data_IF_444690690397
#
_entry.id   IF_444690690397
#
_cell.length_a   1.000
_cell.length_b   1.000
_cell.length_c   1.000
_cell.angle_alpha   90.00
_cell.angle_beta   90.00
_cell.angle_gamma   90.00
#
_symmetry.space_group_name_H-M   'P 1'
#
loop_
_entity.id
_entity.type
_entity.pdbx_description
1 polymer ?
#
# COMPACT_ATOMS: atom_id res chain seq x y z
N UNK A 1 23.96 14.28 6.95
CA UNK A 1 22.93 13.08 7.78
C UNK A 1 21.93 12.34 7.66
N UNK A 2 22.30 11.31 8.88
CA UNK A 2 21.16 9.83 8.46
C UNK A 2 19.81 10.63 9.16
N UNK A 3 19.10 10.12 8.21
CA UNK A 3 17.70 10.74 8.86
C UNK A 3 16.98 9.35 9.40
N UNK A 4 16.56 9.61 10.35
CA UNK A 4 15.73 7.96 11.25
C UNK A 4 14.82 7.67 10.40
N UNK A 5 13.89 6.62 10.37
CA UNK A 5 12.70 6.70 9.94
C UNK A 5 11.77 7.07 11.00
N UNK A 6 10.53 7.86 10.71
CA UNK A 6 9.70 8.35 12.08
C UNK A 6 9.20 7.34 12.47
N UNK A 7 8.88 7.53 13.94
CA UNK A 7 7.92 6.12 14.62
C UNK A 7 6.86 5.72 14.37
N UNK A 8 6.32 6.48 13.62
CA UNK A 8 5.23 5.84 13.28
C UNK A 8 5.18 4.98 11.86
N UNK A 9 6.49 4.85 10.81
CA UNK A 9 7.05 4.39 9.85
C UNK A 9 7.14 2.50 10.42
N UNK A 10 7.02 2.52 12.14
CA UNK A 10 7.66 0.94 12.43
C UNK A 10 6.38 0.48 12.89
N UNK A 11 5.12 1.40 12.93
CA UNK A 11 3.65 0.81 12.91
C UNK A 11 3.13 0.40 11.78
N UNK A 12 3.60 0.49 10.43
CA UNK A 12 3.67 0.05 9.57
C UNK A 12 4.33 -1.42 8.75
N UNK A 13 5.50 -1.34 8.96
CA UNK A 13 6.58 -2.39 9.07
C UNK A 13 5.82 -3.71 8.98
N UNK A 14 6.10 -3.95 7.71
CA UNK A 14 5.65 -5.76 7.96
C UNK A 14 4.77 -5.88 6.48
N UNK A 15 4.19 -7.17 6.51
CA UNK A 15 2.91 -7.50 5.40
C UNK A 15 1.56 -7.14 5.76
N UNK A 16 0.94 -6.77 5.14
CA UNK A 16 -0.32 -6.59 5.29
C UNK A 16 -0.92 -7.59 4.28
N UNK A 17 -2.36 -8.29 4.19
CA UNK A 17 -3.21 -8.70 2.99
C UNK A 17 -4.32 -7.80 2.97
N UNK A 18 -4.54 -7.35 1.94
CA UNK A 18 -5.35 -6.42 1.38
C UNK A 18 -6.80 -7.45 1.34
N UNK A 19 -7.77 -7.14 2.07
CA UNK A 19 -8.78 -8.05 2.52
C UNK A 19 -10.04 -7.11 1.52
N UNK A 20 -10.01 -6.28 0.87
CA UNK A 20 -11.09 -5.85 0.66
C UNK A 20 -10.67 -4.50 -0.55
N UNK A 21 -11.43 -4.33 -1.86
CA UNK A 21 -11.13 -3.38 -2.62
C UNK A 21 -12.76 -3.13 -3.12
N UNK A 22 -12.98 -1.66 -3.63
CA UNK A 22 -14.01 -1.22 -3.41
C UNK A 22 -14.62 -1.45 -4.91
N UNK A 23 -13.36 -1.22 -5.82
CA UNK A 23 -13.52 -1.26 -7.57
C UNK A 23 -13.48 -2.84 -7.88
N UNK A 24 -12.99 -3.87 -7.00
CA UNK A 24 -13.00 -4.68 -7.60
C UNK A 24 -13.08 -5.79 -6.75
N UNK A 25 -13.55 -7.32 -7.27
CA UNK A 25 -13.42 -7.99 -6.52
C UNK A 25 -12.30 -9.17 -6.85
N UNK A 26 -12.57 -10.33 -6.12
CA UNK A 26 -11.55 -11.57 -6.63
C UNK A 26 -9.76 -11.01 -6.71
N UNK A 27 -9.67 -10.31 -5.87
CA UNK A 27 -8.26 -9.13 -6.15
C UNK A 27 -7.11 -10.30 -5.74
N UNK A 28 -7.25 -11.60 -5.29
CA UNK A 28 -5.97 -12.41 -5.17
C UNK A 28 -6.03 -13.86 -5.99
N UNK A 29 -6.79 -13.39 -7.09
CA UNK A 29 -6.73 -14.52 -8.07
C UNK A 29 -5.33 -15.10 -8.66
N UNK A 30 -4.82 -14.59 -8.67
CA UNK A 30 -3.51 -14.66 -9.24
C UNK A 30 -2.49 -14.13 -8.51
N UNK A 31 -2.45 -14.22 -6.83
CA UNK A 31 -1.59 -14.44 -5.91
C UNK A 31 -2.12 -13.60 -4.67
N UNK A 32 -1.85 -13.87 -3.97
CA UNK A 32 -1.79 -12.77 -2.65
C UNK A 32 -1.98 -11.19 -2.93
N UNK A 33 -3.40 -11.03 -2.72
CA UNK A 33 -3.23 -9.25 -2.43
C UNK A 33 -2.74 -8.82 -1.13
N UNK A 34 -1.34 -8.18 -1.67
CA UNK A 34 -0.98 -7.09 -0.53
C UNK A 34 -0.55 -6.43 -0.39
N UNK A 35 0.11 -5.69 0.90
CA UNK A 35 0.86 -4.47 0.81
C UNK A 35 2.44 -4.18 2.02
N UNK A 36 3.26 -4.11 1.85
CA UNK A 36 4.37 -4.64 2.39
C UNK A 36 5.14 -3.39 2.57
N UNK A 37 5.72 -3.08 4.12
CA UNK A 37 6.57 -1.92 4.07
C UNK A 37 7.82 -2.46 4.54
N UNK A 38 8.69 -1.94 3.92
CA UNK A 38 10.07 -2.48 4.58
C UNK A 38 10.51 -1.31 5.82
N UNK A 39 10.08 -0.65 6.66
CA UNK A 39 10.12 0.23 7.19
C UNK A 39 11.34 1.60 7.26
N UNK A 40 11.43 1.38 6.30
CA UNK A 40 12.34 2.80 5.09
C UNK A 40 11.44 3.88 4.82
N UNK A 41 11.42 3.73 3.78
CA UNK A 41 11.16 4.03 2.36
C UNK A 41 10.31 4.05 1.31
N UNK A 42 10.59 1.80 1.77
CA UNK A 42 10.33 0.84 0.42
C UNK A 42 9.30 0.20 0.58
N UNK A 43 8.94 -0.47 -0.20
CA UNK A 43 7.79 -1.58 -0.20
C UNK A 43 7.46 -2.24 -1.26
N UNK A 44 5.97 -3.16 -1.18
CA UNK A 44 5.99 -3.58 -2.37
C UNK A 44 4.54 -3.92 -2.27
N UNK A 45 3.58 -3.74 -3.19
CA UNK A 45 2.10 -3.70 -3.49
C UNK A 45 1.89 -4.88 -4.60
N UNK A 46 0.87 -5.73 -4.00
CA UNK A 46 0.74 -7.07 -5.37
C UNK A 46 -1.13 -6.99 -5.19
N UNK A 47 -1.83 -6.88 -6.65
CA UNK A 47 -2.80 -7.02 -6.24
C UNK A 47 -3.66 -6.94 -7.95
N UNK A 48 -4.89 -8.67 -8.41
CA UNK A 48 -5.16 -8.51 -9.67
C UNK A 48 -3.85 -9.13 -10.22
N UNK A 49 -3.54 -8.40 -11.52
CA UNK A 49 -2.36 -8.89 -11.93
C UNK A 49 -0.93 -7.67 -11.73
N UNK A 50 -1.16 -6.93 -11.00
CA UNK A 50 -0.67 -6.03 -10.45
C UNK A 50 0.70 -6.70 -9.70
N UNK A 51 2.24 -6.06 -9.68
CA UNK A 51 3.07 -6.13 -8.92
C UNK A 51 3.92 -5.17 -9.11
N UNK A 52 4.09 -4.55 -7.82
CA UNK A 52 5.04 -3.13 -7.85
C UNK A 52 5.72 -2.78 -6.69
N UNK A 53 6.93 -1.66 -6.83
CA UNK A 53 7.59 -0.91 -6.06
C UNK A 53 6.90 -0.48 -5.37
N UNK A 54 7.24 0.02 -3.94
CA UNK A 54 6.95 0.82 -3.34
C UNK A 54 7.91 2.15 -3.14
N UNK A 55 7.63 3.56 -3.46
CA UNK A 55 8.50 4.70 -2.76
C UNK A 55 7.92 5.38 -1.71
N UNK A 56 7.75 5.11 -0.50
CA UNK A 56 6.99 5.81 0.63
C UNK A 56 7.31 6.92 1.40
N UNK A 57 6.53 7.98 1.88
CA UNK A 57 6.53 8.87 2.59
C UNK A 57 5.62 8.72 4.11
N UNK A 58 6.15 8.57 5.18
CA UNK A 58 5.40 8.52 6.67
C UNK A 58 4.84 9.78 6.98
N UNK A 59 4.18 9.85 7.86
CA UNK A 59 3.22 11.13 8.16
C UNK A 59 2.40 10.82 9.14
N UNK A 60 1.66 12.15 9.23
CA UNK A 60 0.27 11.80 10.51
C UNK A 60 -0.61 13.19 9.59
N UNK A 61 -2.29 11.95 9.47
CA UNK A 61 -3.10 13.15 8.92
C UNK A 61 -4.55 12.98 9.80
N UNK A 62 -4.78 13.76 10.17
CA UNK A 62 -6.11 14.20 10.89
C UNK A 62 -5.94 12.93 12.32
N UNK A 63 -4.57 13.03 12.78
CA UNK A 63 -4.26 12.46 14.17
C UNK A 63 -4.26 10.99 13.73
N UNK A 64 -4.05 10.41 12.70
CA UNK A 64 -3.61 9.00 12.32
C UNK A 64 -2.25 8.96 11.40
N UNK A 65 -1.50 7.88 12.01
CA UNK A 65 -0.48 7.45 11.12
C UNK A 65 -0.72 7.28 9.78
N UNK A 66 0.19 8.11 8.67
CA UNK A 66 -0.40 7.63 7.54
C UNK A 66 0.41 7.33 6.54
N UNK A 67 0.81 6.66 5.30
CA UNK A 67 1.71 6.26 4.36
C UNK A 67 1.30 6.69 3.09
N UNK A 68 1.95 7.92 2.69
CA UNK A 68 2.07 8.13 0.96
C UNK A 68 2.89 7.41 0.31
N UNK A 69 2.10 7.13 -1.13
CA UNK A 69 3.42 6.28 -1.62
C UNK A 69 2.91 6.13 -3.54
N UNK A 70 4.28 6.33 -3.91
CA UNK A 70 4.45 6.16 -5.26
C UNK A 70 4.33 4.80 -5.67
N UNK A 71 3.71 4.41 -6.32
CA UNK A 71 4.05 3.00 -6.95
C UNK A 71 4.56 2.54 -8.59
N UNK A 72 5.15 1.46 -8.94
CA UNK A 72 5.55 1.43 -10.05
C UNK A 72 5.93 -0.02 -10.32
N UNK A 73 5.85 -0.35 -11.37
CA UNK A 73 5.69 -2.36 -11.75
C UNK A 73 5.06 -2.48 -13.02
N UNK A 74 4.23 -3.56 -13.29
CA UNK A 74 3.85 -4.36 -14.15
C UNK A 74 2.68 -4.55 -13.94
N UNK A 75 1.57 -4.99 -14.51
CA UNK A 75 0.11 -5.44 -14.67
C UNK A 75 0.08 -6.20 -15.65
N UNK A 76 0.22 -7.31 -15.63
CA UNK A 76 -0.15 -8.39 -16.44
C UNK A 76 1.22 -8.39 -17.33
N UNK A 77 2.83 -8.23 -17.15
CA UNK A 77 3.91 -7.73 -17.95
C UNK A 77 3.87 -6.24 -18.71
N UNK A 78 3.06 -5.72 -18.44
CA UNK A 78 2.76 -4.24 -18.90
C UNK A 78 3.04 -3.34 -17.89
N UNK A 79 4.19 -2.17 -18.55
CA UNK A 79 4.55 -1.04 -17.49
C UNK A 79 3.18 -0.68 -16.55
N UNK A 80 3.18 -0.30 -15.16
CA UNK A 80 2.01 0.87 -14.43
C UNK A 80 2.05 1.00 -13.71
N UNK A 81 1.81 2.15 -12.66
CA UNK A 81 2.63 3.09 -12.34
C UNK A 81 0.79 3.64 -11.66
N UNK A 82 1.64 4.27 -10.48
CA UNK A 82 0.35 5.03 -9.67
C UNK A 82 0.99 5.57 -8.56
N UNK A 83 0.14 6.12 -7.08
CA UNK A 83 0.43 6.32 -6.26
C UNK A 83 -0.69 5.94 -5.61
N UNK A 84 -0.47 6.50 -3.91
CA UNK A 84 -1.52 5.66 -2.67
C UNK A 84 -1.40 6.39 -1.66
N UNK A 85 -2.09 5.71 -0.78
CA UNK A 85 -2.06 6.03 0.79
C UNK A 85 -2.70 5.37 1.67
N UNK A 86 -2.49 4.94 2.97
CA UNK A 86 -3.08 4.27 3.94
C UNK A 86 -2.58 4.97 5.11
N UNK A 87 -3.92 4.79 5.83
CA UNK A 87 -4.10 5.35 7.37
C UNK A 87 -3.93 3.41 7.98
N UNK A 88 -3.35 4.11 9.36
CA UNK A 88 -3.53 3.09 10.28
C UNK A 88 -4.70 2.78 10.99
N UNK A 89 -5.50 2.18 11.13
CA UNK A 89 -7.03 1.86 12.11
C UNK A 89 -6.37 1.37 13.26
N UNK A 90 -7.80 1.39 13.62
CA UNK A 90 -7.89 -0.02 15.26
C UNK A 90 -7.24 -1.34 14.94
N UNK A 91 -7.30 -2.03 15.50
CA UNK A 91 -7.05 -3.58 15.33
C UNK A 91 -5.83 -3.91 14.14
N UNK A 92 -5.20 -3.35 14.06
CA UNK A 92 -4.14 -3.49 13.38
C UNK A 92 -4.86 -3.71 11.70
N UNK A 93 -5.46 -2.84 11.16
CA UNK A 93 -5.79 -2.66 10.28
C UNK A 93 -5.25 -1.43 9.91
N UNK A 94 -5.07 -1.18 7.62
CA UNK A 94 -5.15 -0.43 6.94
C UNK A 94 -6.36 0.22 5.94
N UNK A 95 -6.78 1.10 6.29
CA UNK A 95 -7.58 1.60 5.11
C UNK A 95 -6.85 3.01 4.15
N UNK A 96 -7.05 2.68 2.72
CA UNK A 96 -6.51 4.00 2.30
C UNK A 96 -7.37 3.89 0.83
N UNK A 97 -6.47 4.09 0.09
CA UNK A 97 -6.90 4.51 -1.95
C UNK A 97 -5.77 4.06 -2.74
N UNK A 98 -5.84 3.51 -3.69
CA UNK A 98 -5.55 3.33 -4.36
C UNK A 98 -5.11 3.77 -5.92
N UNK A 99 -4.58 5.00 -6.68
CA UNK A 99 -4.65 5.41 -7.95
C UNK A 99 -3.66 4.72 -8.95
N UNK A 100 -4.38 4.08 -9.96
CA UNK A 100 -3.69 3.97 -11.22
C UNK A 100 -3.29 4.91 -12.44
N UNK A 101 -2.36 5.66 -12.81
CA UNK A 101 -1.85 6.34 -13.49
C UNK A 101 -2.44 6.22 -14.67
N UNK A 102 -3.64 7.03 -15.27
CA UNK A 102 -4.19 7.02 -16.23
C UNK A 102 -5.65 6.60 -15.87
N UNK A 103 -5.84 5.59 -14.68
CA UNK A 103 -6.35 4.36 -14.43
C UNK A 103 -7.57 4.31 -13.84
N UNK A 104 -8.28 3.47 -13.41
CA UNK A 104 -8.67 3.70 -12.45
C UNK A 104 -8.25 3.96 -10.81
N UNK A 105 -9.23 3.78 -9.95
CA UNK A 105 -9.14 3.76 -8.04
C UNK A 105 -10.12 3.57 -7.62
N UNK A 106 -9.44 2.87 -6.07
CA UNK A 106 -10.27 2.05 -5.66
C UNK A 106 -9.81 2.46 -3.98
N UNK A 107 -10.71 2.18 -2.97
CA UNK A 107 -10.14 2.45 -2.08
C UNK A 107 -10.04 0.63 -1.12
N UNK A 108 -9.08 0.64 -0.29
CA UNK A 108 -8.70 -0.58 0.23
C UNK A 108 -8.72 -0.59 1.74
N UNK A 109 -8.90 -2.02 1.98
CA UNK A 109 -8.97 -2.10 3.37
C UNK A 109 -7.36 -3.76 3.58
N UNK A 110 -6.85 -3.70 4.61
CA UNK A 110 -5.58 -4.35 4.69
C UNK A 110 -5.34 -4.83 6.17
N UNK A 111 -4.88 -5.88 6.32
CA UNK A 111 -5.12 -6.36 7.99
C UNK A 111 -3.91 -7.20 7.77
N UNK A 112 -3.36 -6.65 9.08
CA UNK A 112 -1.42 -7.57 9.44
C UNK A 112 -1.78 -8.88 9.17
N UNK A 113 -0.28 -9.32 8.60
CA UNK A 113 -0.48 -10.78 8.93
C UNK A 113 0.16 -11.13 9.49
#
# INVERSE_FOLDING_TARGET
MTRRAPGFARAFAGRWRITEMDQWDEIDLLGDAHIAFTGKDGGELAFLAIEANLDVRYGARDGAACAEFSWEGFDDGSPASGRGRVALGTADRLVGHIFIHKGDDSGLVAERE
#
